data_IF_699875098771
#
_entry.id   IF_699875098771
#
_cell.length_a   1.000
_cell.length_b   1.000
_cell.length_c   1.000
_cell.angle_alpha   90.00
_cell.angle_beta   90.00
_cell.angle_gamma   90.00
#
_symmetry.space_group_name_H-M   'P 1'
#
loop_
_entity.id
_entity.type
_entity.pdbx_description
1 polymer ?
#
# COMPACT_ATOMS: atom_id res chain seq x y z
N UNK A 1 39.77 -21.93 41.33
CA UNK A 1 41.35 -21.35 41.15
C UNK A 1 41.28 -20.67 39.87
N UNK A 2 41.56 -19.00 39.98
CA UNK A 2 42.77 -18.38 40.20
C UNK A 2 43.21 -18.12 38.50
N UNK A 3 43.54 -17.14 38.13
CA UNK A 3 43.48 -15.77 38.83
C UNK A 3 43.97 -14.76 37.56
N UNK A 4 43.39 -13.49 37.34
CA UNK A 4 43.56 -12.59 37.09
C UNK A 4 45.35 -11.81 37.56
N UNK A 5 45.81 -11.66 37.55
CA UNK A 5 45.74 -9.53 36.77
C UNK A 5 47.29 -9.36 35.79
N UNK A 6 47.37 -8.24 35.02
CA UNK A 6 47.48 -7.20 35.67
C UNK A 6 48.26 -5.84 34.57
N UNK A 7 47.98 -4.72 34.61
CA UNK A 7 48.24 -3.74 33.45
C UNK A 7 49.71 -3.37 34.88
N UNK A 8 50.76 -2.70 34.54
CA UNK A 8 51.08 -1.34 34.44
C UNK A 8 51.61 -0.74 33.67
N UNK A 9 51.36 1.04 33.18
CA UNK A 9 51.94 1.92 32.82
C UNK A 9 53.33 2.49 33.40
N UNK A 10 53.98 3.15 32.41
CA UNK A 10 54.26 4.81 32.68
C UNK A 10 55.18 5.23 31.58
N UNK A 11 54.77 6.56 31.31
CA UNK A 11 55.38 7.61 31.58
C UNK A 11 56.82 7.83 31.60
N UNK A 12 57.47 8.86 30.85
CA UNK A 12 58.07 9.96 30.74
C UNK A 12 58.23 10.73 29.83
N UNK A 13 58.17 12.30 30.54
CA UNK A 13 58.36 13.55 30.03
C UNK A 13 59.54 13.99 29.56
N UNK A 14 60.21 14.77 28.43
CA UNK A 14 61.61 15.67 28.74
C UNK A 14 61.10 17.06 27.84
N UNK A 15 61.41 18.11 28.73
CA UNK A 15 61.20 19.34 28.61
C UNK A 15 62.88 20.41 27.81
N UNK A 16 62.27 21.47 27.40
CA UNK A 16 62.71 22.54 27.00
C UNK A 16 63.25 22.80 25.75
N UNK A 17 63.63 23.73 24.60
CA UNK A 17 64.04 24.83 25.46
C UNK A 17 63.39 26.02 23.83
N UNK A 18 63.31 27.53 24.58
CA UNK A 18 62.48 28.55 24.10
C UNK A 18 63.72 29.13 22.92
N UNK A 19 63.29 29.79 21.68
CA UNK A 19 63.93 31.25 21.19
C UNK A 19 63.21 31.67 20.43
N UNK A 20 62.59 32.68 21.06
CA UNK A 20 62.40 33.55 20.83
C UNK A 20 63.26 34.54 19.34
N UNK A 21 62.25 34.86 18.15
CA UNK A 21 62.34 36.27 17.39
C UNK A 21 61.24 36.49 16.60
N UNK A 22 61.01 38.08 17.01
CA UNK A 22 60.72 39.09 15.97
C UNK A 22 59.38 39.10 15.46
N UNK A 23 58.55 39.74 15.69
CA UNK A 23 57.30 40.39 14.72
C UNK A 23 57.33 40.33 13.57
N UNK A 24 56.41 40.55 12.59
CA UNK A 24 56.56 41.58 11.70
C UNK A 24 54.89 40.98 11.37
N UNK A 25 53.98 41.89 11.22
CA UNK A 25 52.54 42.46 11.24
C UNK A 25 52.12 42.41 9.82
N UNK A 26 51.57 41.72 9.27
CA UNK A 26 50.64 41.91 8.06
C UNK A 26 49.15 41.64 8.37
N UNK A 27 48.23 42.17 8.10
CA UNK A 27 47.06 42.18 8.26
C UNK A 27 45.98 40.94 7.62
N UNK A 28 45.39 40.98 8.52
CA UNK A 28 43.76 39.60 8.15
C UNK A 28 43.34 39.55 7.12
N UNK A 29 43.55 39.13 6.32
CA UNK A 29 42.61 39.18 5.03
C UNK A 29 41.21 38.07 6.10
N UNK A 30 40.55 39.18 6.57
CA UNK A 30 39.11 38.66 6.81
C UNK A 30 38.37 37.40 5.13
N UNK A 31 38.35 36.33 5.75
CA UNK A 31 37.66 35.56 5.19
C UNK A 31 36.16 35.68 5.34
N UNK A 32 35.70 36.16 4.05
CA UNK A 32 34.31 36.85 3.85
C UNK A 32 34.05 35.17 3.16
N UNK A 33 33.59 34.34 3.99
CA UNK A 33 32.38 32.82 3.68
C UNK A 33 31.40 33.71 3.13
N UNK A 34 31.25 34.19 1.67
CA UNK A 34 29.89 34.56 1.11
C UNK A 34 28.89 33.03 0.66
N UNK A 35 28.56 32.77 1.90
CA UNK A 35 27.42 31.35 2.03
C UNK A 35 26.77 32.14 0.58
N UNK A 36 27.08 31.53 -0.71
CA UNK A 36 26.17 31.18 -1.73
C UNK A 36 24.78 30.82 -1.14
N UNK A 37 23.97 31.76 -1.18
CA UNK A 37 22.52 31.64 -1.11
C UNK A 37 22.55 31.26 -2.45
N UNK A 38 22.51 29.89 -3.21
CA UNK A 38 21.68 29.55 -4.21
C UNK A 38 20.23 30.06 -4.11
N UNK A 39 19.91 30.72 -5.08
CA UNK A 39 18.66 30.61 -5.04
C UNK A 39 17.41 29.66 -5.59
N UNK A 40 16.53 29.27 -5.50
CA UNK A 40 15.55 28.66 -5.50
C UNK A 40 15.19 28.46 -6.81
N UNK A 41 15.22 26.76 -7.42
CA UNK A 41 14.65 27.15 -9.17
C UNK A 41 13.23 27.31 -9.02
N UNK A 42 12.99 28.31 -9.83
CA UNK A 42 11.28 28.31 -9.96
C UNK A 42 10.54 27.57 -11.12
N UNK A 43 9.49 27.76 -10.75
CA UNK A 43 8.60 26.59 -11.69
C UNK A 43 6.90 27.73 -11.40
N UNK A 44 6.29 27.84 -12.32
CA UNK A 44 5.09 28.62 -12.25
C UNK A 44 3.72 27.61 -11.90
N UNK A 45 4.02 26.16 -12.17
CA UNK A 45 3.03 25.71 -12.11
C UNK A 45 3.43 24.42 -11.32
N UNK A 46 2.49 23.04 -10.67
CA UNK A 46 2.60 21.84 -9.99
C UNK A 46 0.60 21.75 -10.42
N UNK A 47 0.54 20.37 -11.24
CA UNK A 47 -0.62 19.80 -11.40
C UNK A 47 -0.71 18.63 -10.57
N UNK A 48 -1.87 17.92 -9.63
CA UNK A 48 -1.72 16.92 -8.88
C UNK A 48 -3.15 16.40 -9.57
N UNK A 49 -3.63 15.49 -9.82
CA UNK A 49 -4.58 14.87 -9.82
C UNK A 49 -5.08 13.40 -8.83
N UNK A 50 -6.13 13.57 -8.98
CA UNK A 50 -6.12 12.54 -7.73
C UNK A 50 -7.82 11.36 -8.64
N UNK A 51 -7.66 10.02 -8.27
CA UNK A 51 -8.64 9.01 -9.12
C UNK A 51 -9.88 9.36 -9.12
N UNK A 52 -11.05 9.30 -8.79
CA UNK A 52 -12.49 9.51 -7.85
C UNK A 52 -13.01 8.07 -7.57
N UNK A 53 -12.29 7.39 -6.22
CA UNK A 53 -12.15 6.63 -5.37
C UNK A 53 -13.58 6.98 -4.20
N UNK A 54 -13.28 8.16 -4.66
CA UNK A 54 -14.72 8.54 -3.81
C UNK A 54 -15.22 10.07 -4.04
N UNK A 55 -16.43 10.35 -3.82
CA UNK A 55 -17.12 11.87 -4.45
C UNK A 55 -16.06 12.73 -4.70
N UNK A 56 -15.68 13.30 -5.58
CA UNK A 56 -14.87 14.62 -6.11
C UNK A 56 -15.09 15.76 -4.81
N UNK A 57 -16.25 15.89 -4.33
CA UNK A 57 -16.52 16.88 -3.42
C UNK A 57 -15.78 16.64 -1.86
N UNK A 58 -15.62 15.12 -1.89
CA UNK A 58 -14.57 14.91 -0.44
C UNK A 58 -13.57 14.72 -0.57
N UNK A 59 -12.82 14.53 -1.75
CA UNK A 59 -11.44 14.95 -1.96
C UNK A 59 -10.52 15.91 -2.26
N UNK A 60 -11.48 16.70 -2.86
CA UNK A 60 -11.13 18.29 -2.94
C UNK A 60 -11.24 18.63 -1.35
N UNK A 61 -11.92 18.64 -0.70
CA UNK A 61 -12.56 18.93 0.95
C UNK A 61 -11.12 18.78 1.59
N UNK A 62 -10.76 17.12 1.19
CA UNK A 62 -10.09 16.40 2.36
C UNK A 62 -8.64 17.15 2.00
N UNK A 63 -8.51 17.63 0.66
CA UNK A 63 -6.80 17.99 -0.07
C UNK A 63 -6.66 19.52 -0.29
N UNK A 64 -7.43 20.30 0.57
CA UNK A 64 -7.90 21.97 0.45
C UNK A 64 -6.42 22.31 1.01
N UNK A 65 -5.74 21.59 2.36
CA UNK A 65 -4.31 22.51 2.43
C UNK A 65 -3.25 21.81 2.08
N UNK A 66 -3.28 20.77 1.14
CA UNK A 66 -2.26 19.95 0.30
C UNK A 66 -1.30 21.36 -0.75
N UNK A 67 -1.93 22.02 -1.32
CA UNK A 67 -1.38 22.86 -2.22
C UNK A 67 -0.21 23.89 -1.48
N UNK A 68 -0.54 24.00 -0.12
CA UNK A 68 0.67 25.51 0.81
C UNK A 68 1.54 24.25 1.58
N UNK A 69 1.11 23.13 1.09
CA UNK A 69 2.22 22.58 2.20
C UNK A 69 3.34 21.85 1.21
N UNK A 70 2.85 21.27 -0.31
CA UNK A 70 3.54 20.81 -0.90
C UNK A 70 4.35 22.80 -1.98
N UNK A 71 4.03 23.63 -1.68
CA UNK A 71 4.89 24.85 -1.46
C UNK A 71 5.87 25.03 -0.86
N UNK A 72 5.34 25.09 0.40
CA UNK A 72 6.51 24.92 1.48
C UNK A 72 7.54 24.34 1.46
N UNK A 73 7.15 23.07 1.62
CA UNK A 73 7.96 21.85 1.68
C UNK A 73 8.98 21.68 0.20
N UNK A 74 8.63 21.80 -0.87
CA UNK A 74 8.99 22.54 -2.18
C UNK A 74 10.65 23.53 -2.40
N UNK A 75 9.72 24.35 -1.63
CA UNK A 75 10.53 26.23 -0.97
C UNK A 75 11.96 25.44 0.02
N UNK A 76 11.73 24.37 0.70
CA UNK A 76 12.79 23.80 1.78
C UNK A 76 13.69 22.99 1.16
N UNK A 77 13.36 22.32 0.12
CA UNK A 77 13.86 21.38 -0.85
C UNK A 77 14.81 22.11 -2.11
N UNK A 78 14.55 23.30 -2.68
CA UNK A 78 15.52 24.41 -3.12
C UNK A 78 14.64 24.74 -4.41
N UNK A 79 13.14 24.41 -4.25
CA UNK A 79 12.22 24.99 -5.60
C UNK A 79 10.81 25.63 -5.01
N UNK A 80 10.94 26.79 -5.97
CA UNK A 80 9.95 27.46 -5.49
C UNK A 80 8.52 27.33 -6.71
N UNK A 81 7.48 26.75 -6.36
CA UNK A 81 6.46 26.54 -7.14
C UNK A 81 5.39 27.74 -6.95
N UNK A 82 4.89 28.60 -7.96
CA UNK A 82 3.80 29.79 -7.69
C UNK A 82 2.38 29.15 -7.33
N UNK A 83 2.49 27.99 -8.16
CA UNK A 83 0.37 27.80 -8.01
C UNK A 83 0.63 26.07 -7.94
N UNK A 84 -0.12 25.13 -7.37
CA UNK A 84 0.29 23.67 -6.79
C UNK A 84 -1.31 23.58 -7.14
N UNK A 85 -1.55 23.27 -8.25
CA UNK A 85 -3.16 22.88 -8.83
C UNK A 85 -3.54 21.04 -8.29
N UNK A 86 -4.86 21.02 -7.80
CA UNK A 86 -5.72 20.00 -7.43
C UNK A 86 -6.66 19.52 -8.25
N UNK A 87 -6.62 18.25 -8.93
CA UNK A 87 -7.78 18.22 -9.33
C UNK A 87 -8.38 16.77 -9.30
N UNK A 88 -9.57 16.21 -9.68
CA UNK A 88 -10.24 15.15 -9.44
C UNK A 88 -10.45 14.66 -10.74
N UNK A 89 -10.14 13.52 -11.31
CA UNK A 89 -10.36 12.83 -12.17
C UNK A 89 -11.93 12.38 -12.85
N UNK A 90 -12.29 12.40 -13.42
CA UNK A 90 -13.84 11.85 -14.12
C UNK A 90 -13.75 10.32 -14.14
N UNK A 91 -12.93 9.72 -14.17
CA UNK A 91 -12.40 8.34 -14.22
C UNK A 91 -10.92 7.66 -13.49
N UNK A 92 -10.52 6.55 -13.38
CA UNK A 92 -9.22 6.39 -13.58
C UNK A 92 -8.24 6.29 -14.81
N UNK A 93 -9.13 5.97 -15.72
CA UNK A 93 -8.49 6.03 -17.20
C UNK A 93 -8.45 7.42 -17.41
N UNK A 94 -9.30 8.24 -17.09
CA UNK A 94 -8.69 10.21 -17.90
C UNK A 94 -8.09 10.54 -17.18
N UNK A 95 -7.39 10.41 -15.66
CA UNK A 95 -6.21 10.80 -15.14
C UNK A 95 -4.91 9.98 -15.28
N UNK A 96 -5.04 8.62 -15.87
CA UNK A 96 -3.85 8.14 -16.95
C UNK A 96 -3.61 8.66 -18.01
N UNK A 97 -4.58 9.12 -19.07
CA UNK A 97 -4.76 9.43 -20.48
C UNK A 97 -4.76 11.06 -19.84
N UNK A 98 -4.95 11.92 -19.18
CA UNK A 98 -4.26 13.31 -18.70
C UNK A 98 -2.88 13.35 -18.21
N UNK A 99 -2.79 12.35 -17.74
CA UNK A 99 -0.99 12.19 -17.55
C UNK A 99 -0.32 11.39 -18.43
N UNK A 100 -0.53 10.98 -19.53
CA UNK A 100 -0.05 10.17 -20.94
C UNK A 100 0.11 11.47 -21.60
N UNK A 101 -0.59 12.30 -21.80
CA UNK A 101 -0.96 13.87 -22.29
C UNK A 101 -0.03 14.96 -22.32
N UNK A 102 0.67 14.38 -20.60
CA UNK A 102 1.48 15.67 -19.92
C UNK A 102 0.67 17.10 -19.47
N UNK A 103 -0.47 16.74 -19.22
CA UNK A 103 -1.58 17.83 -18.80
C UNK A 103 -1.52 17.81 -17.19
N UNK A 104 -1.34 16.75 -16.77
CA UNK A 104 -1.03 16.59 -15.25
C UNK A 104 0.65 16.06 -14.77
N UNK A 105 0.95 16.45 -14.12
CA UNK A 105 2.23 16.23 -13.65
C UNK A 105 2.22 15.14 -12.65
N UNK A 106 1.51 14.83 -11.68
CA UNK A 106 1.53 13.82 -11.02
C UNK A 106 0.14 13.68 -10.69
N UNK A 107 -0.18 11.78 -10.58
CA UNK A 107 -1.42 11.36 -10.61
C UNK A 107 -1.10 10.56 -9.42
N UNK A 108 -2.61 10.50 -8.36
CA UNK A 108 -2.58 9.10 -7.14
C UNK A 108 -3.49 8.15 -7.99
N UNK A 109 -2.54 6.78 -8.50
CA UNK A 109 -3.39 5.98 -9.41
C UNK A 109 -3.33 4.76 -8.49
N UNK A 110 -4.24 3.49 -9.06
CA UNK A 110 -4.55 2.83 -7.89
C UNK A 110 -3.36 1.53 -9.21
N UNK A 111 -2.74 0.64 -8.53
CA UNK A 111 -1.70 -0.35 -8.75
C UNK A 111 -2.01 -0.46 -10.60
N UNK A 112 -3.51 -1.13 -10.90
CA UNK A 112 -3.75 -1.57 -12.27
C UNK A 112 -3.86 -0.53 -12.94
N UNK A 113 -4.67 0.86 -12.85
CA UNK A 113 -4.06 2.04 -13.80
C UNK A 113 -2.65 2.07 -13.91
N UNK A 114 -2.22 2.44 -12.90
CA UNK A 114 -0.93 2.79 -13.43
C UNK A 114 -0.39 2.09 -14.02
N UNK A 115 -0.48 -0.07 -14.25
CA UNK A 115 0.54 -0.17 -15.17
C UNK A 115 0.07 -0.08 -16.37
N UNK A 116 -1.15 0.09 -16.99
CA UNK A 116 -1.86 0.24 -18.24
C UNK A 116 -1.07 1.76 -18.75
N UNK A 117 -1.00 2.49 -18.14
CA UNK A 117 -0.14 4.32 -18.68
C UNK A 117 1.17 3.95 -18.27
N UNK A 118 1.52 2.65 -17.91
CA UNK A 118 3.23 2.82 -17.50
C UNK A 118 4.20 3.24 -18.79
N UNK A 119 3.93 3.01 -20.11
CA UNK A 119 4.97 3.69 -20.60
C UNK A 119 4.79 5.20 -20.81
N UNK A 120 3.96 5.83 -20.48
CA UNK A 120 3.94 7.87 -20.15
C UNK A 120 4.22 7.68 -18.86
N UNK A 121 4.62 7.14 -17.78
CA UNK A 121 4.06 7.45 -16.73
C UNK A 121 5.54 6.65 -16.16
N UNK A 122 6.13 7.64 -14.54
CA UNK A 122 7.09 6.60 -13.91
C UNK A 122 6.56 6.57 -12.34
N UNK A 123 5.82 5.36 -11.66
CA UNK A 123 5.83 5.70 -10.41
C UNK A 123 6.98 6.15 -9.80
N UNK A 124 6.89 7.63 -8.91
CA UNK A 124 7.54 7.35 -7.67
C UNK A 124 7.84 7.24 -6.33
N UNK A 125 6.49 7.37 -5.79
CA UNK A 125 6.01 6.31 -4.55
C UNK A 125 4.78 5.57 -4.55
N UNK A 126 4.76 4.49 -3.64
CA UNK A 126 3.85 3.55 -3.47
C UNK A 126 3.18 4.07 -1.93
N UNK A 127 2.05 4.04 -1.67
CA UNK A 127 1.31 3.73 -0.38
C UNK A 127 1.52 3.22 0.29
N UNK A 128 1.77 3.16 1.85
CA UNK A 128 2.00 2.66 2.89
C UNK A 128 0.67 2.52 3.79
N UNK A 129 0.55 1.30 4.70
CA UNK A 129 -0.59 1.01 5.45
C UNK A 129 -0.14 -0.01 6.51
N UNK A 130 -0.34 0.36 7.82
CA UNK A 130 -0.05 -0.67 8.67
C UNK A 130 -0.68 -2.05 8.21
N UNK A 131 0.58 -3.06 8.48
CA UNK A 131 0.69 -4.13 7.71
C UNK A 131 -0.50 -4.91 8.81
N UNK A 132 -0.61 -6.34 9.08
CA UNK A 132 -1.37 -7.18 9.60
C UNK A 132 -0.10 -7.92 10.32
N UNK A 133 -0.55 -8.32 11.58
CA UNK A 133 0.22 -9.33 12.51
C UNK A 133 1.05 -10.60 12.19
N UNK A 134 0.51 -11.39 11.16
CA UNK A 134 1.03 -12.18 10.18
C UNK A 134 0.42 -11.90 8.32
N UNK A 135 1.70 -12.16 7.95
CA UNK A 135 1.90 -12.09 6.64
C UNK A 135 2.18 -13.79 5.90
N UNK A 136 2.05 -14.90 6.50
CA UNK A 136 2.40 -16.14 6.32
C UNK A 136 2.07 -16.24 4.78
N UNK A 137 2.96 -16.91 3.81
CA UNK A 137 2.29 -17.50 2.24
C UNK A 137 1.44 -18.82 2.87
N UNK A 138 1.89 -19.71 3.93
CA UNK A 138 0.81 -20.73 4.58
C UNK A 138 -0.17 -20.60 4.54
N UNK A 139 -1.64 -21.10 4.28
CA UNK A 139 -2.93 -20.43 4.37
C UNK A 139 -3.40 -21.20 6.11
N UNK A 140 -2.67 -22.32 6.47
CA UNK A 140 -2.92 -22.72 7.50
C UNK A 140 -2.12 -21.87 9.08
N UNK A 141 -1.27 -20.84 8.69
CA UNK A 141 -1.32 -20.18 9.74
C UNK A 141 -1.75 -19.00 10.27
N UNK A 142 -3.42 -18.45 9.13
CA UNK A 142 -4.45 -17.99 9.68
C UNK A 142 -5.23 -17.82 10.24
N UNK A 143 -5.49 -19.53 10.26
CA UNK A 143 -6.66 -20.05 10.98
C UNK A 143 -6.94 -20.13 12.52
N UNK A 144 -8.23 -20.38 12.65
CA UNK A 144 -8.55 -20.17 14.40
C UNK A 144 -7.89 -18.93 14.99
N UNK A 145 -8.53 -19.10 16.34
CA UNK A 145 -8.73 -18.04 17.55
C UNK A 145 -7.41 -17.82 17.46
N UNK A 146 -6.78 -18.43 17.96
CA UNK A 146 -5.09 -18.15 18.46
C UNK A 146 -4.64 -17.36 17.14
N UNK A 147 -4.62 -17.25 15.86
CA UNK A 147 -3.78 -17.08 14.72
C UNK A 147 -4.59 -15.59 14.43
N UNK A 148 -5.99 -15.21 14.80
CA UNK A 148 -6.48 -13.86 14.73
C UNK A 148 -5.86 -12.48 14.75
N UNK A 149 -5.69 -12.11 13.04
CA UNK A 149 -5.02 -10.90 12.73
C UNK A 149 -5.15 -9.78 13.28
N UNK A 150 -3.92 -8.45 13.63
CA UNK A 150 -4.44 -7.61 14.31
C UNK A 150 -3.41 -6.81 13.13
N UNK A 151 -4.32 -5.11 12.73
CA UNK A 151 -3.82 -3.83 12.33
C UNK A 151 -2.70 -3.46 12.71
N UNK A 152 -1.96 -3.90 13.30
CA UNK A 152 -0.58 -3.11 14.23
C UNK A 152 0.31 -3.76 13.78
N UNK A 153 0.81 -4.11 12.71
CA UNK A 153 1.66 -4.44 12.34
C UNK A 153 2.67 -3.35 11.47
N UNK A 154 4.09 -3.42 10.76
CA UNK A 154 4.75 -2.51 10.33
C UNK A 154 4.19 -1.92 8.85
N UNK A 155 4.53 -0.42 8.55
CA UNK A 155 4.15 0.06 7.17
C UNK A 155 4.64 -0.95 5.96
N UNK A 156 3.46 -1.76 5.42
CA UNK A 156 3.84 -2.07 4.58
C UNK A 156 3.21 -1.59 3.00
N UNK A 157 4.20 -2.07 2.20
CA UNK A 157 4.03 -1.28 0.61
C UNK A 157 2.65 -2.14 -0.29
N UNK A 158 2.50 -3.10 0.26
CA UNK A 158 1.79 -4.65 -0.55
C UNK A 158 0.16 -4.17 0.36
N UNK A 159 -0.86 -5.47 0.41
CA UNK A 159 -1.33 -6.19 1.19
C UNK A 159 -1.89 -7.53 0.14
N UNK A 160 -2.34 -8.54 0.64
CA UNK A 160 -2.56 -9.76 0.46
C UNK A 160 -4.50 -10.07 0.05
N UNK A 161 -4.16 -11.11 -1.04
CA UNK A 161 -5.79 -11.57 -1.02
C UNK A 161 -5.81 -12.82 -0.15
N UNK A 162 -6.95 -13.22 0.12
CA UNK A 162 -7.15 -14.71 0.55
C UNK A 162 -8.22 -15.38 0.17
N UNK A 163 -7.70 -16.36 0.08
CA UNK A 163 -9.13 -17.53 -0.11
C UNK A 163 -9.64 -18.49 1.01
N UNK A 164 -10.90 -18.10 0.99
CA UNK A 164 -11.33 -18.64 2.29
C UNK A 164 -12.46 -19.74 2.19
N UNK A 165 -12.36 -20.49 2.51
CA UNK A 165 -13.87 -21.90 2.84
C UNK A 165 -14.17 -20.87 3.89
N UNK A 166 -15.91 -21.36 3.87
CA UNK A 166 -17.27 -20.37 4.51
C UNK A 166 -17.16 -21.93 5.74
N UNK A 167 -18.43 -21.52 6.32
CA UNK A 167 -18.89 -22.22 7.23
C UNK A 167 -19.95 -23.35 6.69
N UNK A 168 -20.04 -23.37 5.62
CA UNK A 168 -20.77 -24.73 4.94
C UNK A 168 -20.53 -25.70 4.98
N UNK A 169 -21.24 -26.69 5.00
CA UNK A 169 -20.52 -28.22 4.64
C UNK A 169 -19.13 -28.39 4.26
N UNK A 170 -19.42 -28.52 2.53
CA UNK A 170 -18.44 -28.13 1.31
C UNK A 170 -17.23 -27.21 2.14
N UNK A 171 -17.19 -26.41 2.66
CA UNK A 171 -16.42 -25.46 2.93
C UNK A 171 -15.32 -25.56 4.35
N UNK A 172 -16.46 -26.30 5.53
CA UNK A 172 -15.96 -27.26 6.28
C UNK A 172 -14.79 -28.13 6.01
N UNK A 173 -15.14 -29.24 4.82
CA UNK A 173 -14.81 -30.14 4.41
C UNK A 173 -12.93 -29.79 3.59
N UNK A 174 -12.70 -28.96 3.08
CA UNK A 174 -11.57 -28.04 2.66
C UNK A 174 -10.85 -27.33 3.76
N UNK A 175 -11.31 -26.48 4.76
CA UNK A 175 -10.51 -26.06 5.43
C UNK A 175 -9.94 -26.86 6.63
N UNK A 176 -10.50 -28.18 6.52
CA UNK A 176 -10.24 -29.58 7.38
C UNK A 176 -9.24 -29.96 6.68
N UNK A 177 -9.24 -30.02 4.89
CA UNK A 177 -7.80 -30.74 4.71
C UNK A 177 -6.32 -29.86 4.65
N UNK A 178 -6.64 -28.12 4.56
CA UNK A 178 -5.73 -27.19 4.54
C UNK A 178 -4.81 -27.11 6.11
N UNK A 179 -6.21 -27.13 6.75
CA UNK A 179 -5.70 -27.32 8.77
C UNK A 179 -4.40 -28.63 9.00
N UNK A 180 -5.33 -29.50 8.33
CA UNK A 180 -4.25 -30.44 8.23
C UNK A 180 -2.89 -30.84 7.53
N UNK A 181 -2.40 -29.93 6.66
CA UNK A 181 -1.26 -30.06 5.72
C UNK A 181 -1.55 -30.37 4.21
N UNK A 182 -2.60 -30.48 3.87
CA UNK A 182 -3.04 -31.10 2.63
C UNK A 182 -3.15 -29.62 1.61
N UNK A 183 -2.96 -30.31 0.69
CA UNK A 183 -2.95 -29.65 -0.67
C UNK A 183 -4.31 -29.49 -1.38
N UNK A 184 -4.99 -28.79 -1.53
CA UNK A 184 -5.96 -29.04 -2.19
C UNK A 184 -5.94 -29.35 -3.75
N UNK A 185 -6.62 -30.07 -4.47
CA UNK A 185 -6.48 -30.43 -5.83
C UNK A 185 -7.56 -29.71 -6.55
N UNK A 186 -7.21 -29.21 -7.91
CA UNK A 186 -8.31 -28.47 -8.54
C UNK A 186 -9.73 -29.07 -8.52
N UNK A 187 -10.34 -30.48 -8.40
CA UNK A 187 -11.38 -30.92 -8.50
C UNK A 187 -12.16 -30.96 -7.03
N UNK A 188 -11.68 -30.36 -5.75
CA UNK A 188 -12.03 -30.02 -5.06
C UNK A 188 -12.47 -28.35 -4.83
N UNK A 189 -11.50 -27.75 -5.87
CA UNK A 189 -11.66 -26.22 -5.66
C UNK A 189 -13.04 -26.34 -7.05
N UNK A 190 -12.79 -27.13 -8.41
CA UNK A 190 -13.88 -26.70 -8.80
C UNK A 190 -15.43 -27.18 -8.37
N UNK A 191 -15.11 -28.18 -7.60
CA UNK A 191 -16.62 -28.67 -7.01
C UNK A 191 -17.12 -27.69 -6.31
N UNK A 192 -16.62 -26.66 -5.50
CA UNK A 192 -16.92 -25.38 -4.13
C UNK A 192 -18.02 -24.78 -5.04
N UNK A 193 -18.71 -23.80 -4.43
CA UNK A 193 -19.36 -22.55 -5.26
C UNK A 193 -18.57 -21.42 -5.14
N UNK A 194 -18.25 -20.54 -5.71
CA UNK A 194 -17.40 -19.70 -5.12
C UNK A 194 -18.03 -18.19 -5.53
N UNK A 195 -18.00 -17.03 -4.29
CA UNK A 195 -18.59 -15.87 -4.05
C UNK A 195 -17.47 -14.85 -4.97
N UNK A 196 -17.35 -14.21 -5.95
CA UNK A 196 -16.27 -13.60 -6.44
C UNK A 196 -16.76 -12.18 -6.78
N UNK A 197 -15.96 -11.31 -6.83
CA UNK A 197 -15.70 -9.75 -7.30
C UNK A 197 -15.93 -9.67 -8.86
N UNK A 198 -16.43 -8.13 -9.16
CA UNK A 198 -16.33 -7.92 -10.77
C UNK A 198 -14.79 -8.59 -11.20
N UNK A 199 -14.29 -8.23 -12.30
CA UNK A 199 -13.32 -8.69 -12.53
C UNK A 199 -12.18 -7.82 -13.08
N UNK A 200 -12.35 -6.81 -12.65
CA UNK A 200 -11.86 -5.30 -12.11
C UNK A 200 -11.34 -5.25 -10.81
N UNK A 201 -11.72 -6.31 -10.18
CA UNK A 201 -11.24 -6.32 -8.51
C UNK A 201 -9.86 -6.73 -8.04
N UNK A 202 -9.00 -6.16 -7.80
CA UNK A 202 -7.72 -6.76 -7.49
C UNK A 202 -7.80 -7.81 -6.54
N UNK A 203 -8.40 -7.74 -5.36
CA UNK A 203 -8.54 -9.19 -3.98
C UNK A 203 -9.56 -9.67 -4.42
N UNK A 204 -10.49 -9.57 -5.32
CA UNK A 204 -11.68 -10.18 -5.19
C UNK A 204 -11.74 -11.15 -6.31
N UNK A 205 -10.79 -10.70 -7.70
CA UNK A 205 -10.97 -11.80 -8.70
C UNK A 205 -10.29 -12.02 -9.43
N UNK A 206 -8.44 -10.60 -9.63
CA UNK A 206 -7.95 -10.70 -10.16
C UNK A 206 -6.49 -11.63 -9.25
N UNK A 207 -6.05 -11.59 -8.50
CA UNK A 207 -4.76 -12.48 -7.70
C UNK A 207 -5.44 -13.79 -7.58
N UNK A 208 -6.45 -13.77 -6.90
CA UNK A 208 -7.41 -15.23 -6.91
C UNK A 208 -6.72 -15.70 -8.51
N UNK A 209 -7.44 -15.38 -9.25
CA UNK A 209 -7.44 -16.20 -10.75
C UNK A 209 -5.82 -16.44 -10.87
N UNK A 210 -4.95 -14.92 -10.47
CA UNK A 210 -3.35 -15.75 -10.58
C UNK A 210 -2.95 -16.69 -9.98
N UNK A 211 -3.81 -17.15 -8.75
CA UNK A 211 -3.02 -17.56 -7.41
C UNK A 211 -3.56 -19.25 -7.92
N UNK A 212 -4.53 -18.86 -8.97
CA UNK A 212 -5.17 -20.32 -9.66
C UNK A 212 -4.27 -20.56 -10.71
N UNK A 213 -3.85 -19.73 -11.25
CA UNK A 213 -3.50 -20.17 -12.27
C UNK A 213 -1.67 -20.64 -12.41
N UNK A 214 -1.43 -20.01 -11.49
CA UNK A 214 0.15 -20.75 -10.45
C UNK A 214 0.32 -21.82 -9.79
N UNK A 215 -0.73 -22.15 -9.46
CA UNK A 215 -1.29 -23.38 -8.41
C UNK A 215 -1.64 -24.59 -9.21
N UNK A 216 -2.01 -24.70 -10.08
CA UNK A 216 -3.31 -25.67 -10.88
C UNK A 216 -3.02 -25.23 -12.48
N UNK A 217 -2.46 -25.45 -13.17
CA UNK A 217 -1.72 -25.53 -14.42
C UNK A 217 -2.68 -24.89 -15.03
N UNK A 218 -2.58 -23.53 -15.01
CA UNK A 218 -3.09 -22.57 -15.88
C UNK A 218 -4.72 -22.25 -15.37
N UNK A 219 -5.01 -22.74 -14.62
CA UNK A 219 -6.78 -22.52 -14.21
C UNK A 219 -7.26 -21.20 -13.88
N UNK A 220 -7.91 -21.19 -14.20
CA UNK A 220 -8.62 -19.66 -13.90
C UNK A 220 -10.02 -19.85 -13.07
N UNK A 221 -10.22 -18.51 -12.22
CA UNK A 221 -11.91 -18.29 -11.94
C UNK A 221 -12.93 -18.98 -12.92
N UNK A 222 -13.04 -18.44 -14.59
CA UNK A 222 -13.54 -18.56 -15.64
C UNK A 222 -13.77 -19.80 -15.76
N UNK A 223 -12.57 -20.79 -15.36
CA UNK A 223 -12.57 -22.48 -15.56
C UNK A 223 -13.46 -23.47 -14.75
N UNK A 224 -13.73 -22.31 -13.34
CA UNK A 224 -14.79 -23.19 -12.70
C UNK A 224 -16.01 -23.31 -12.54
N UNK A 225 -16.91 -24.50 -12.31
CA UNK A 225 -17.68 -25.07 -12.71
C UNK A 225 -19.31 -24.59 -12.12
N UNK A 226 -18.68 -23.72 -11.16
CA UNK A 226 -19.70 -23.05 -9.86
C UNK A 226 -19.10 -21.44 -9.12
N UNK A 227 -19.66 -20.22 -10.12
CA UNK A 227 -19.00 -19.12 -9.82
C UNK A 227 -20.30 -18.33 -9.87
N UNK A 228 -20.51 -17.61 -8.35
CA UNK A 228 -21.52 -16.34 -7.98
C UNK A 228 -20.57 -15.40 -8.37
N UNK A 229 -20.78 -14.10 -9.69
CA UNK A 229 -20.68 -13.09 -9.42
C UNK A 229 -21.27 -11.75 -8.72
N UNK A 230 -20.47 -11.25 -7.62
CA UNK A 230 -21.14 -10.22 -6.65
C UNK A 230 -20.97 -8.70 -7.29
N UNK A 231 -21.86 -8.07 -7.65
CA UNK A 231 -21.82 -6.42 -8.07
C UNK A 231 -21.72 -5.70 -6.92
N UNK A 232 -22.18 -6.15 -5.47
CA UNK A 232 -22.44 -5.04 -4.56
C UNK A 232 -21.00 -5.39 -3.51
N UNK A 233 -20.15 -5.72 -3.74
CA UNK A 233 -19.03 -5.73 -3.16
C UNK A 233 -18.44 -6.71 -1.82
N UNK A 234 -17.50 -6.75 -0.80
CA UNK A 234 -17.45 -7.97 -0.49
C UNK A 234 -18.07 -8.19 1.33
N UNK A 235 -19.26 -7.05 1.75
CA UNK A 235 -20.42 -7.22 2.36
C UNK A 235 -21.23 -8.39 2.43
N UNK A 236 -21.61 -8.36 0.72
CA UNK A 236 -22.50 -9.68 0.55
C UNK A 236 -21.25 -11.17 0.41
N UNK A 237 -20.36 -10.92 0.17
CA UNK A 237 -19.55 -12.47 0.14
C UNK A 237 -19.62 -12.60 1.53
N UNK A 238 -19.39 -11.68 2.72
CA UNK A 238 -19.12 -11.99 3.97
C UNK A 238 -20.79 -12.75 4.54
N UNK A 239 -22.04 -12.22 3.81
CA UNK A 239 -23.76 -12.47 3.93
C UNK A 239 -23.67 -13.56 3.58
N UNK A 240 -23.20 -14.13 2.20
CA UNK A 240 -23.11 -15.52 1.82
C UNK A 240 -22.60 -16.77 2.62
N UNK A 241 -20.98 -15.81 2.95
CA UNK A 241 -20.70 -17.20 4.07
C UNK A 241 -21.12 -17.20 4.93
N UNK A 242 -21.59 -15.96 5.79
CA UNK A 242 -22.53 -16.66 6.65
C UNK A 242 -23.79 -17.68 6.26
N UNK A 243 -24.94 -16.94 5.49
CA UNK A 243 -25.67 -17.78 5.59
C UNK A 243 -25.29 -19.48 4.37
N UNK A 244 -24.46 -19.88 4.55
CA UNK A 244 -23.95 -20.89 4.11
C UNK A 244 -23.92 -21.06 2.49
N UNK A 245 -24.08 -20.08 1.64
CA UNK A 245 -24.87 -19.98 0.39
C UNK A 245 -23.56 -20.59 -0.59
N UNK A 246 -22.68 -20.14 -0.47
CA UNK A 246 -21.37 -20.26 -1.05
C UNK A 246 -20.25 -21.41 -0.42
N UNK A 247 -19.45 -21.52 -0.96
CA UNK A 247 -18.14 -22.84 -0.19
C UNK A 247 -16.89 -21.79 0.16
N UNK A 248 -16.77 -21.09 -0.77
CA UNK A 248 -15.40 -20.13 -0.94
C UNK A 248 -15.67 -18.65 -1.34
N UNK A 249 -15.28 -17.89 -0.36
CA UNK A 249 -14.93 -16.53 -0.85
C UNK A 249 -13.80 -16.13 -0.91
N UNK A 250 -13.64 -14.91 -1.41
CA UNK A 250 -12.37 -14.48 -1.82
C UNK A 250 -12.02 -12.45 -1.57
N UNK A 251 -11.18 -12.44 -0.68
CA UNK A 251 -11.28 -10.69 -0.05
C UNK A 251 -9.70 -10.62 0.33
N UNK A 252 -9.59 -9.41 0.14
CA UNK A 252 -8.83 -8.88 0.50
C UNK A 252 -7.95 -9.04 2.60
N UNK A 253 -6.88 -9.36 2.75
CA UNK A 253 -6.23 -9.87 3.89
C UNK A 253 -7.21 -9.07 5.50
N UNK A 254 -7.46 -7.83 5.52
CA UNK A 254 -7.91 -7.37 6.51
C UNK A 254 -9.54 -7.57 6.61
N UNK A 255 -10.11 -8.85 5.58
CA UNK A 255 -11.53 -9.00 5.66
C UNK A 255 -11.81 -9.05 6.98
N UNK A 256 -11.17 -9.89 7.83
CA UNK A 256 -11.87 -10.48 8.70
C UNK A 256 -11.85 -9.82 9.34
N UNK A 257 -10.90 -8.96 9.88
CA UNK A 257 -10.92 -7.85 10.59
C UNK A 257 -12.40 -6.72 10.92
N UNK A 258 -12.29 -6.47 9.42
CA UNK A 258 -13.51 -5.47 9.11
C UNK A 258 -14.82 -6.12 9.22
N UNK A 259 -15.09 -7.51 9.44
CA UNK A 259 -16.59 -7.70 9.95
C UNK A 259 -16.50 -8.61 10.50
N UNK A 260 -15.25 -8.89 11.57
CA UNK A 260 -15.77 -9.56 13.04
C UNK A 260 -16.85 -9.16 13.49
N UNK A 261 -16.73 -7.42 14.06
CA UNK A 261 -17.51 -6.79 15.01
C UNK A 261 -19.35 -7.36 14.50
N UNK A 262 -19.61 -7.71 13.09
CA UNK A 262 -20.37 -7.59 12.40
C UNK A 262 -21.11 -9.34 12.23
N UNK A 263 -19.77 -10.28 12.44
CA UNK A 263 -20.26 -11.90 12.02
C UNK A 263 -21.16 -12.57 13.15
N UNK A 264 -21.04 -12.46 14.29
CA UNK A 264 -22.05 -13.14 15.33
C UNK A 264 -23.08 -11.85 15.88
N UNK A 265 -22.57 -10.74 15.31
CA UNK A 265 -23.89 -9.57 15.92
C UNK A 265 -25.42 -10.71 15.55
N UNK A 266 -26.45 -9.98 15.80
CA UNK A 266 -27.93 -10.39 15.65
C UNK A 266 -28.10 -9.41 14.20
N UNK A 267 -28.99 -10.32 13.46
CA UNK A 267 -28.96 -10.26 12.18
C UNK A 267 -30.15 -8.87 11.88
N UNK A 268 -30.73 -8.84 13.40
CA UNK A 268 -31.66 -7.19 13.19
C UNK A 268 -30.48 -6.53 14.17
N UNK A 269 -29.44 -6.15 13.89
CA UNK A 269 -29.23 -5.05 14.75
C UNK A 269 -27.39 -5.05 13.46
N UNK A 270 -26.81 -3.92 13.75
CA UNK A 270 -26.08 -3.19 12.84
C UNK A 270 -24.79 -3.21 13.88
N UNK A 271 -23.96 -3.16 13.49
CA UNK A 271 -22.20 -2.22 14.49
C UNK A 271 -21.94 -1.06 13.78
N UNK A 272 -21.16 -0.85 15.04
CA UNK A 272 -20.48 0.35 15.27
C UNK A 272 -20.09 1.25 14.06
N UNK A 273 -20.17 0.83 12.71
CA UNK A 273 -19.86 1.07 11.26
C UNK A 273 -21.18 1.16 10.70
N UNK A 274 -22.26 0.52 11.02
CA UNK A 274 -23.50 0.53 10.21
C UNK A 274 -23.72 -1.20 9.35
N UNK A 275 -22.45 -1.75 9.73
CA UNK A 275 -22.49 -3.34 8.77
C UNK A 275 -23.70 -4.10 9.66
N UNK A 276 -24.22 -4.58 8.96
CA UNK A 276 -25.95 -5.31 9.23
C UNK A 276 -25.04 -6.51 9.86
N UNK A 277 -25.81 -6.98 11.50
CA UNK A 277 -25.45 -8.16 11.73
C UNK A 277 -25.88 -10.07 11.03
N UNK A 278 -24.59 -10.83 11.14
CA UNK A 278 -24.94 -11.80 10.10
C UNK A 278 -25.09 -13.23 11.27
N UNK A 279 -25.21 -13.13 12.69
CA UNK A 279 -26.13 -13.96 13.32
C UNK A 279 -25.17 -15.33 13.51
N UNK A 280 -24.17 -15.27 13.04
CA UNK A 280 -23.18 -16.65 13.06
C UNK A 280 -22.77 -16.86 14.90
N UNK A 281 -22.68 -17.98 15.34
CA UNK A 281 -22.81 -18.56 16.84
C UNK A 281 -20.96 -18.80 17.33
N UNK A 282 -19.68 -18.45 16.50
CA UNK A 282 -18.88 -18.74 17.08
C UNK A 282 -17.92 -17.65 16.05
N UNK A 283 -16.71 -17.80 16.19
CA UNK A 283 -15.93 -16.47 15.90
C UNK A 283 -15.92 -16.39 14.34
N UNK A 284 -15.66 -15.68 13.89
CA UNK A 284 -15.32 -15.39 12.07
C UNK A 284 -13.56 -15.92 11.92
N UNK A 285 -12.87 -15.79 13.22
CA UNK A 285 -11.57 -16.76 12.73
C UNK A 285 -11.33 -17.82 12.89
N UNK A 286 -12.77 -18.53 13.81
CA UNK A 286 -12.89 -19.76 13.85
C UNK A 286 -13.45 -20.59 12.71
N UNK A 287 -14.72 -19.66 12.10
CA UNK A 287 -15.39 -20.46 10.83
C UNK A 287 -15.11 -20.11 9.62
N UNK A 288 -14.43 -19.10 9.23
CA UNK A 288 -14.35 -17.91 8.08
C UNK A 288 -12.25 -18.34 7.92
N UNK A 289 -11.84 -19.79 7.35
CA UNK A 289 -10.61 -20.41 7.21
C UNK A 289 -9.72 -19.97 6.13
N UNK A 290 -8.83 -19.57 5.90
CA UNK A 290 -8.00 -19.12 4.62
C UNK A 290 -7.15 -20.93 4.50
N UNK A 291 -7.85 -20.90 2.97
CA UNK A 291 -7.31 -22.02 2.07
C UNK A 291 -5.93 -21.80 1.16
N UNK A 292 -6.22 -20.54 0.80
CA UNK A 292 -5.25 -19.99 -0.26
C UNK A 292 -5.07 -18.41 0.00
N UNK A 293 -3.28 -18.34 -0.72
CA UNK A 293 -3.17 -16.89 -0.30
C UNK A 293 -2.13 -16.72 -1.39
N UNK A 294 -2.84 -15.15 -1.74
CA UNK A 294 -2.58 -14.55 -3.25
C UNK A 294 -0.84 -14.15 -2.67
N UNK A 295 -0.32 -13.43 -4.04
CA UNK A 295 1.28 -12.73 -4.18
C UNK A 295 0.77 -11.52 -3.27
N UNK A 296 1.66 -10.45 -2.96
CA UNK A 296 1.25 -9.42 -2.49
C UNK A 296 1.16 -8.23 -3.58
N UNK A 297 -0.45 -7.43 -3.43
CA UNK A 297 -1.16 -6.46 -3.93
C UNK A 297 -0.69 -5.31 -4.11
N UNK A 298 0.32 -4.66 -4.86
CA UNK A 298 0.97 -3.32 -4.09
C UNK A 298 0.06 -2.13 -4.10
N UNK A 299 -0.06 -1.23 -3.46
CA UNK A 299 -0.48 -0.07 -2.96
C UNK A 299 -1.27 0.85 -3.84
N UNK A 300 -1.73 1.96 -3.74
CA UNK A 300 -1.70 3.16 -4.37
C UNK A 300 -0.10 3.66 -4.87
N UNK A 301 -0.37 4.17 -5.85
CA UNK A 301 0.74 5.19 -6.68
C UNK A 301 0.94 6.49 -6.11
N UNK A 302 1.91 6.54 -6.01
CA UNK A 302 1.85 8.13 -6.97
C UNK A 302 3.22 8.53 -8.26
N UNK A 303 2.51 8.32 -9.42
CA UNK A 303 2.90 8.77 -10.54
C UNK A 303 3.70 10.09 -11.02
N UNK A 304 4.58 10.07 -11.87
CA UNK A 304 4.44 11.38 -12.57
C UNK A 304 4.55 11.13 -13.92
N UNK A 305 3.73 12.11 -14.55
CA UNK A 305 4.26 12.06 -16.30
C UNK A 305 5.51 12.39 -17.06
N UNK A 306 6.23 11.25 -17.97
CA UNK A 306 7.26 11.45 -18.40
C UNK A 306 7.76 12.97 -19.10
N UNK A 307 6.41 13.14 -19.72
CA UNK A 307 6.01 14.45 -20.43
C UNK A 307 6.04 16.03 -19.49
N UNK A 308 6.27 15.78 -17.89
CA UNK A 308 6.19 16.88 -17.05
C UNK A 308 8.00 17.50 -16.82
N UNK A 309 7.80 18.66 -16.67
CA UNK A 309 8.95 19.58 -16.56
C UNK A 309 9.54 18.79 -15.20
N UNK A 310 8.95 18.24 -14.32
CA UNK A 310 9.19 17.64 -12.86
C UNK A 310 9.91 16.45 -13.30
N UNK A 311 10.26 15.73 -14.64
CA UNK A 311 10.15 14.26 -14.66
C UNK A 311 12.02 15.24 -15.37
N UNK A 312 12.64 15.17 -13.93
CA UNK A 312 14.18 15.05 -13.99
C UNK A 312 14.65 13.99 -12.67
N UNK A 313 15.95 13.38 -12.55
CA UNK A 313 16.07 12.66 -10.94
C UNK A 313 15.71 13.53 -9.90
N UNK A 314 16.72 14.97 -10.15
CA UNK A 314 16.66 15.78 -9.08
C UNK A 314 15.12 16.33 -8.62
N UNK A 315 14.43 16.41 -9.52
CA UNK A 315 12.87 17.00 -9.38
C UNK A 315 12.14 15.95 -8.84
N UNK A 316 12.50 14.46 -9.01
CA UNK A 316 11.90 13.18 -8.67
C UNK A 316 11.76 12.85 -7.03
N UNK A 317 13.40 13.00 -6.86
CA UNK A 317 13.89 12.94 -5.59
C UNK A 317 13.28 14.03 -4.35
N UNK A 318 12.95 15.28 -5.35
CA UNK A 318 12.92 16.26 -4.01
C UNK A 318 11.07 16.20 -4.35
N UNK A 319 10.31 15.82 -5.27
CA UNK A 319 9.01 15.43 -5.02
C UNK A 319 8.74 14.41 -3.75
N UNK A 320 9.73 12.96 -4.37
CA UNK A 320 9.76 11.90 -3.04
C UNK A 320 9.98 12.48 -2.16
N UNK A 321 10.75 13.28 -1.56
CA UNK A 321 11.02 13.85 -0.39
C UNK A 321 9.73 14.66 0.00
N UNK A 322 9.32 15.40 -0.44
CA UNK A 322 8.45 16.24 -0.28
C UNK A 322 6.91 15.51 0.39
N UNK A 323 6.68 14.82 -0.43
CA UNK A 323 5.43 13.82 -0.33
C UNK A 323 6.01 12.81 1.04
N UNK A 324 6.44 12.47 1.22
CA UNK A 324 7.16 11.49 1.97
C UNK A 324 7.42 12.85 3.75
N UNK A 325 7.46 13.69 3.59
CA UNK A 325 7.85 14.37 4.95
C UNK A 325 6.12 15.03 5.05
N UNK A 326 5.63 15.46 3.91
CA UNK A 326 4.16 15.90 4.36
C UNK A 326 3.36 14.63 5.38
N UNK A 327 3.35 13.33 4.12
CA UNK A 327 2.34 12.07 5.36
C UNK A 327 3.21 12.15 6.66
N UNK A 328 4.30 12.18 6.78
CA UNK A 328 5.01 11.93 8.19
C UNK A 328 4.28 13.17 9.03
N UNK A 329 3.51 14.21 9.22
CA UNK A 329 2.76 15.46 9.95
C UNK A 329 1.44 14.98 9.69
N UNK A 330 0.78 15.17 11.55
CA UNK A 330 -0.60 15.38 11.55
C UNK A 330 -1.35 15.86 10.83
N UNK A 331 -1.16 16.74 9.47
CA UNK A 331 -2.05 17.53 9.18
C UNK A 331 -1.80 16.60 7.38
N UNK A 332 -0.66 16.30 7.32
CA UNK A 332 -0.45 15.22 5.85
C UNK A 332 -1.46 13.92 5.95
N UNK A 333 -1.40 13.45 7.23
CA UNK A 333 -2.21 12.15 7.94
C UNK A 333 -3.23 12.84 7.76
N UNK A 334 -4.21 13.66 8.00
CA UNK A 334 -5.57 13.98 7.73
C UNK A 334 -5.29 14.12 6.51
N UNK A 335 -5.04 14.81 5.65
CA UNK A 335 -5.19 15.05 4.28
C UNK A 335 -5.07 13.20 3.18
N UNK A 336 -3.92 12.47 3.85
CA UNK A 336 -3.77 11.10 2.61
C UNK A 336 -5.05 10.38 3.56
N UNK A 337 -5.69 10.37 4.29
CA UNK A 337 -6.58 9.51 5.10
C UNK A 337 -7.67 9.37 4.32
N UNK A 338 -8.07 10.57 3.08
CA UNK A 338 -9.17 10.04 2.36
C UNK A 338 -8.83 9.32 1.26
N UNK A 339 -7.31 8.32 0.83
CA UNK A 339 -7.34 7.61 0.42
C UNK A 339 -6.90 6.21 1.30
N UNK A 340 -6.64 6.21 2.78
CA UNK A 340 -6.69 5.59 4.07
C UNK A 340 -5.12 4.90 3.74
N UNK A 341 -4.64 6.47 3.39
CA UNK A 341 -2.35 6.44 3.12
C UNK A 341 -2.40 6.86 4.26
N UNK A 342 -1.42 5.82 4.90
CA UNK A 342 -0.63 6.07 6.57
C UNK A 342 1.16 6.59 6.18
N UNK A 343 1.67 6.29 5.00
CA UNK A 343 2.81 6.77 4.61
C UNK A 343 3.35 6.66 3.26
N UNK A 344 4.22 6.76 2.69
CA UNK A 344 4.97 6.89 1.10
C UNK A 344 5.92 6.20 1.59
N UNK A 345 6.52 5.21 0.29
CA UNK A 345 7.60 4.63 0.40
C UNK A 345 7.87 4.88 -1.10
N UNK A 346 9.42 4.95 -1.52
CA UNK A 346 9.90 4.90 -2.67
C UNK A 346 9.54 3.84 -3.42
N UNK A 347 9.08 3.83 -4.70
CA UNK A 347 8.61 2.80 -5.64
C UNK A 347 9.18 2.54 -6.69
N UNK A 348 9.18 2.02 -7.52
CA UNK A 348 9.90 0.97 -9.02
C UNK A 348 9.02 0.61 -10.03
N UNK A 349 9.50 1.04 -11.18
CA UNK A 349 7.68 0.18 -11.89
C UNK A 349 7.80 -1.48 -11.95
N UNK A 350 8.78 -1.56 -11.69
CA UNK A 350 9.23 -3.70 -11.27
C UNK A 350 8.30 -3.95 -10.17
N UNK A 351 8.23 -3.28 -9.47
CA UNK A 351 7.25 -3.27 -8.14
C UNK A 351 5.81 -3.72 -8.93
N UNK A 352 5.22 -3.02 -9.90
CA UNK A 352 3.90 -3.49 -10.34
C UNK A 352 3.97 -3.98 -11.49
N UNK A 353 5.07 -5.05 -11.43
CA UNK A 353 4.97 -6.45 -12.61
C UNK A 353 3.83 -7.41 -12.28
N UNK A 354 3.16 -7.30 -11.16
CA UNK A 354 2.17 -8.10 -10.73
C UNK A 354 1.17 -8.03 -11.28
N UNK A 355 0.45 -6.28 -11.15
CA UNK A 355 -0.44 -5.67 -11.73
C UNK A 355 -0.59 -5.88 -13.30
N UNK A 356 0.93 -5.80 -13.81
CA UNK A 356 0.78 -5.89 -15.06
C UNK A 356 -0.06 -7.34 -15.92
N UNK A 357 0.58 -8.36 -14.72
CA UNK A 357 0.33 -9.51 -15.20
C UNK A 357 -0.90 -9.86 -14.74
N UNK A 358 -1.58 -8.85 -13.64
CA UNK A 358 -3.26 -9.21 -13.64
C UNK A 358 -4.02 -8.84 -15.08
N UNK A 359 -2.94 -7.47 -15.28
CA UNK A 359 -4.18 -7.20 -16.70
C UNK A 359 -4.68 -8.41 -17.72
N UNK A 360 -3.44 -8.85 -17.96
CA UNK A 360 -3.21 -10.01 -19.26
C UNK A 360 -4.33 -11.11 -18.31
N UNK A 361 -4.69 -11.30 -17.50
CA UNK A 361 -5.61 -12.37 -17.31
C UNK A 361 -7.40 -11.75 -17.47
N UNK A 362 -7.56 -10.18 -17.84
CA UNK A 362 -9.09 -9.64 -17.96
C UNK A 362 -8.96 -9.74 -18.99
N UNK A 363 -7.95 -9.41 -19.69
CA UNK A 363 -7.90 -8.98 -21.17
C UNK A 363 -8.43 -10.41 -22.15
#
# INVERSE_FOLDING_TARGET
KTETPDEPATTETTTTEATETTETTEPAAEETTTEETTENQHFDKLTLEFVPSKDADVIIAGTENLPELVKAEMANLGYDIDEVDITVGTSYDATGEAMSAGTIDLGWLPGGTYALYSDDTEVILTATRNGLSNDSENPADWNGEANATKKDGPQVTYYRSLIYATPSPYGKELAAKVNAGEKLTWEDLDKATWAVQKTSSSAGYIYPTLWLMENYDGKKISDLSNVVPLDSGYGTAFSYAAAEQVDIIVCYADGRNDYEASWMLPVDQKDETGKQGMGRSDSIWNELNVIGVTDGIYNDTVAISKESPYYTPELIDALQQCFINIINTDEGQAIFSVYSHTGYAIAKDSDYDGARAALEVVS
#
